data_IF_617028163632
#
_entry.id   IF_617028163632
#
_cell.length_a   1.000
_cell.length_b   1.000
_cell.length_c   1.000
_cell.angle_alpha   90.00
_cell.angle_beta   90.00
_cell.angle_gamma   90.00
#
_symmetry.space_group_name_H-M   'P 1'
#
loop_
_entity.id
_entity.type
_entity.pdbx_description
1 polymer ?
#
# COMPACT_ATOMS: atom_id res chain seq x y z
N UNK A 1 12.03 -20.55 6.01
CA UNK A 1 11.57 -18.97 6.06
C UNK A 1 10.58 -18.39 4.78
N UNK A 2 10.72 -19.44 4.05
CA UNK A 2 9.15 -18.63 3.08
C UNK A 2 8.03 -18.72 3.86
N UNK A 3 7.37 -18.92 4.78
CA UNK A 3 6.33 -18.68 5.58
C UNK A 3 6.27 -17.11 6.56
N UNK A 4 7.23 -16.66 6.63
CA UNK A 4 7.76 -15.30 7.49
C UNK A 4 7.61 -13.93 6.54
N UNK A 5 8.56 -14.47 5.30
CA UNK A 5 8.28 -13.59 4.12
C UNK A 5 6.89 -13.21 3.87
N UNK A 6 6.33 -13.96 3.72
CA UNK A 6 4.62 -13.80 3.27
C UNK A 6 3.97 -13.12 4.55
N UNK A 7 4.54 -13.47 5.47
CA UNK A 7 3.86 -12.24 6.99
C UNK A 7 4.13 -11.32 6.90
N UNK A 8 5.24 -11.10 6.97
CA UNK A 8 5.95 -9.71 6.92
C UNK A 8 5.70 -9.01 5.72
N UNK A 9 5.01 -9.40 4.71
CA UNK A 9 4.93 -8.90 3.41
C UNK A 9 3.24 -8.58 3.44
N UNK A 10 2.25 -9.38 4.50
CA UNK A 10 1.27 -8.81 4.69
C UNK A 10 0.94 -8.24 5.85
N UNK A 11 1.77 -7.88 6.69
CA UNK A 11 2.27 -6.47 7.96
C UNK A 11 2.97 -5.37 7.04
N UNK A 12 3.49 -5.67 5.83
CA UNK A 12 3.75 -4.46 5.07
C UNK A 12 2.45 -3.23 4.48
N UNK A 13 1.65 -3.95 3.93
CA UNK A 13 0.36 -3.42 3.54
C UNK A 13 -0.31 -2.36 4.69
N UNK A 14 -0.36 -3.26 6.01
CA UNK A 14 -1.34 -2.02 7.17
C UNK A 14 -0.11 -0.90 7.36
N UNK A 15 0.95 -1.50 6.99
CA UNK A 15 2.20 -0.36 7.77
C UNK A 15 1.77 0.93 6.77
N UNK A 16 1.77 0.73 5.12
CA UNK A 16 1.49 2.19 4.54
C UNK A 16 0.20 2.83 4.83
N UNK A 17 -0.90 2.35 5.16
CA UNK A 17 -1.64 2.96 5.48
C UNK A 17 -1.40 3.59 6.59
N UNK A 18 -0.98 3.29 8.04
CA UNK A 18 -1.27 3.90 9.40
C UNK A 18 0.18 4.66 9.34
N UNK A 19 1.37 4.71 8.78
CA UNK A 19 2.58 5.24 9.02
C UNK A 19 3.24 5.84 7.62
N UNK A 20 2.79 5.34 6.64
CA UNK A 20 3.45 6.01 5.44
C UNK A 20 2.82 6.90 5.05
N UNK A 21 1.43 6.55 4.63
CA UNK A 21 0.57 7.70 4.12
C UNK A 21 -0.09 8.87 5.03
N UNK A 22 -0.05 8.74 6.58
CA UNK A 22 -0.11 9.87 7.30
C UNK A 22 1.22 10.50 7.55
N UNK A 23 2.80 10.18 7.40
CA UNK A 23 3.61 10.69 7.29
C UNK A 23 3.68 11.36 5.88
N UNK A 24 3.35 10.68 4.57
CA UNK A 24 3.39 11.58 3.18
C UNK A 24 2.56 12.68 3.24
N UNK A 25 1.55 12.85 3.79
CA UNK A 25 0.15 13.64 4.25
C UNK A 25 0.91 14.98 4.63
N UNK A 26 1.80 14.88 6.03
CA UNK A 26 2.55 15.28 7.08
C UNK A 26 3.19 16.57 6.64
N UNK A 27 4.30 15.59 5.84
CA UNK A 27 5.76 16.40 5.01
C UNK A 27 5.45 16.40 3.45
N UNK A 28 5.31 15.43 2.40
CA UNK A 28 5.05 16.06 1.51
C UNK A 28 3.90 16.18 0.70
N UNK A 29 2.49 16.71 1.33
CA UNK A 29 1.46 16.98 0.39
C UNK A 29 1.24 18.52 1.11
N UNK A 30 1.22 19.36 0.04
CA UNK A 30 1.48 20.82 -0.11
C UNK A 30 0.13 21.33 -1.12
N UNK A 31 -0.73 22.18 -0.31
CA UNK A 31 -2.00 22.99 -0.69
C UNK A 31 -1.70 24.24 -0.71
N UNK A 32 -0.94 24.61 -2.09
CA UNK A 32 -1.48 26.30 -2.07
C UNK A 32 -2.64 26.88 -3.09
N UNK A 33 -3.27 27.69 -2.45
CA UNK A 33 -4.02 28.43 -3.08
C UNK A 33 -5.56 28.06 -3.69
N UNK A 34 -6.26 27.27 -3.09
CA UNK A 34 -7.45 25.94 -3.18
C UNK A 34 -8.81 26.62 -1.86
N UNK A 35 -9.96 26.93 -1.91
CA UNK A 35 -11.13 26.81 -1.50
C UNK A 35 -10.77 25.49 -0.42
N UNK A 36 -11.94 25.37 0.45
CA UNK A 36 -12.07 24.33 1.62
C UNK A 36 -12.31 23.50 0.70
N UNK A 37 -13.68 23.17 0.30
CA UNK A 37 -13.72 22.13 -0.87
C UNK A 37 -12.88 21.49 -1.26
N UNK A 38 -12.49 22.30 -2.14
CA UNK A 38 -10.63 21.90 -3.26
C UNK A 38 -9.71 21.45 -2.36
N UNK A 39 -9.47 22.20 -1.34
CA UNK A 39 -8.67 21.49 -0.62
C UNK A 39 -9.10 20.25 0.34
N UNK A 40 -9.89 19.44 0.72
CA UNK A 40 -10.47 18.39 1.22
C UNK A 40 -9.91 17.56 -0.02
N UNK A 41 -10.92 17.96 -1.48
CA UNK A 41 -10.74 16.78 -2.41
C UNK A 41 -9.29 16.25 -2.95
N UNK A 42 -8.29 17.81 -2.90
CA UNK A 42 -7.10 16.94 -3.04
C UNK A 42 -6.25 16.44 -2.10
N UNK A 43 -6.91 16.08 -0.94
CA UNK A 43 -6.22 15.59 0.68
C UNK A 43 -6.60 13.90 0.18
N UNK A 44 -7.75 14.03 -0.34
CA UNK A 44 -8.14 12.26 -0.44
C UNK A 44 -7.38 12.19 -1.50
N UNK A 45 -6.93 12.89 -3.21
CA UNK A 45 -6.69 12.04 -3.92
C UNK A 45 -5.24 12.17 -3.73
N UNK A 46 -4.49 13.01 -2.56
CA UNK A 46 -3.54 12.90 -2.40
C UNK A 46 -3.09 11.36 -1.66
N UNK A 47 -4.14 11.16 -0.52
CA UNK A 47 -4.61 9.89 0.22
C UNK A 47 -4.13 8.43 -0.93
N UNK A 48 -5.33 8.44 -1.39
CA UNK A 48 -5.07 7.43 -2.61
C UNK A 48 -4.12 7.21 -3.24
N UNK A 49 -3.47 8.30 -3.91
CA UNK A 49 -2.56 7.92 -4.40
C UNK A 49 -1.38 7.64 -3.65
N UNK A 50 -1.23 7.79 -2.34
CA UNK A 50 -0.21 7.31 -1.17
C UNK A 50 -0.01 5.94 -1.06
N UNK A 51 -1.24 5.32 -0.61
CA UNK A 51 -1.93 4.25 -0.54
C UNK A 51 -1.52 3.69 -1.96
N UNK A 52 -1.63 3.61 -2.95
CA UNK A 52 -1.50 3.09 -4.32
C UNK A 52 -0.17 2.74 -4.33
N UNK A 53 1.02 4.21 -4.49
CA UNK A 53 2.39 3.56 -4.67
C UNK A 53 2.99 2.60 -3.95
N UNK A 54 2.45 2.96 -1.91
CA UNK A 54 2.82 1.91 -1.46
C UNK A 54 2.82 0.47 -1.50
N UNK A 55 1.15 0.13 -1.88
CA UNK A 55 0.77 -1.19 -2.24
C UNK A 55 1.25 -1.38 -3.71
N UNK A 56 1.63 -0.49 -4.28
CA UNK A 56 2.30 -1.28 -5.70
C UNK A 56 3.99 -1.27 -5.16
N UNK A 57 4.81 -0.62 -4.12
CA UNK A 57 6.22 -0.99 -3.91
C UNK A 57 5.84 -2.07 -2.81
N UNK A 58 5.15 -3.22 -2.24
CA UNK A 58 5.44 -3.74 -1.55
C UNK A 58 5.12 -4.99 -2.80
N UNK A 59 4.03 -5.06 -3.65
CA UNK A 59 3.82 -6.01 -4.42
C UNK A 59 5.29 -6.12 -5.64
N UNK A 60 6.01 -5.00 -6.14
CA UNK A 60 7.03 -5.05 -6.70
C UNK A 60 8.37 -5.76 -5.80
N UNK A 61 8.38 -5.28 -4.32
CA UNK A 61 9.54 -5.82 -3.65
C UNK A 61 9.38 -7.41 -3.22
N UNK A 62 7.78 -8.02 -3.31
CA UNK A 62 7.58 -8.74 -2.77
C UNK A 62 7.70 -9.66 -4.09
N UNK A 63 7.18 -9.54 -5.02
CA UNK A 63 7.77 -10.25 -6.31
C UNK A 63 8.92 -10.43 -6.88
N UNK A 64 10.03 -9.82 -6.25
CA UNK A 64 11.84 -9.55 -7.25
C UNK A 64 11.86 -10.30 -5.80
N UNK A 65 11.70 -10.22 -4.12
CA UNK A 65 12.08 -10.99 -3.34
C UNK A 65 11.81 -12.38 -3.92
N UNK A 66 10.56 -12.88 -4.01
CA UNK A 66 10.35 -14.60 -4.33
C UNK A 66 10.94 -14.88 -5.39
N UNK A 67 11.37 -13.86 -6.95
CA UNK A 67 11.71 -14.76 -7.89
C UNK A 67 13.20 -14.65 -8.01
N UNK A 68 14.07 -13.83 -7.31
CA UNK A 68 14.89 -14.14 -6.71
C UNK A 68 15.74 -15.32 -5.57
N UNK A 69 15.17 -14.93 -4.34
CA UNK A 69 15.25 -16.58 -4.22
C UNK A 69 14.22 -17.52 -3.53
N UNK A 70 13.13 -17.76 -4.34
CA UNK A 70 12.23 -18.59 -3.87
C UNK A 70 11.86 -19.18 -5.09
N UNK A 71 12.73 -18.23 -6.48
CA UNK A 71 12.16 -19.32 -8.03
C UNK A 71 10.66 -18.86 -8.49
N UNK A 72 9.71 -18.51 -7.41
CA UNK A 72 8.21 -18.77 -7.61
C UNK A 72 7.96 -17.56 -8.12
N UNK A 73 6.79 -17.53 -8.66
CA UNK A 73 5.73 -16.29 -9.22
C UNK A 73 4.51 -16.65 -8.55
N UNK A 74 3.78 -17.62 -8.78
CA UNK A 74 2.11 -18.18 -8.90
C UNK A 74 1.75 -18.28 -7.53
N UNK A 75 2.14 -18.35 -6.68
CA UNK A 75 2.35 -18.28 -4.93
C UNK A 75 2.16 -16.94 -4.26
N UNK A 76 3.19 -15.82 -5.04
CA UNK A 76 3.23 -14.45 -4.62
C UNK A 76 2.66 -13.60 -5.04
N UNK A 77 1.98 -13.46 -6.54
CA UNK A 77 1.07 -12.84 -7.09
C UNK A 77 -0.48 -13.65 -6.01
N UNK A 78 -0.78 -14.56 -6.00
CA UNK A 78 -1.79 -14.83 -5.21
C UNK A 78 -2.41 -14.67 -3.87
N UNK A 79 -0.90 -14.63 -3.05
CA UNK A 79 -1.01 -14.12 -1.51
C UNK A 79 -1.28 -12.42 -1.49
N UNK A 80 0.05 -11.70 -2.43
CA UNK A 80 -0.45 -10.19 -2.35
C UNK A 80 -2.19 -10.18 -3.19
N UNK A 81 -2.71 -10.75 -4.15
CA UNK A 81 -3.73 -10.39 -4.42
C UNK A 81 -5.07 -10.81 -3.21
N UNK A 82 -4.65 -11.95 -2.68
CA UNK A 82 -5.61 -12.05 -1.15
C UNK A 82 -5.72 -10.94 -0.27
N UNK A 83 -4.19 -10.61 0.02
CA UNK A 83 -3.86 -9.36 0.83
C UNK A 83 -5.02 -8.21 0.49
N UNK A 84 -4.34 -7.60 -0.63
CA UNK A 84 -5.03 -6.05 -1.45
C UNK A 84 -7.03 -6.57 -0.83
N UNK A 85 -7.13 -7.91 -2.16
CA UNK A 85 -8.64 -7.80 -1.25
C UNK A 85 -8.96 -7.92 -0.14
N UNK A 86 -8.60 -8.47 0.83
CA UNK A 86 -9.18 -8.56 2.24
C UNK A 86 -8.79 -6.76 2.98
N UNK A 87 -7.56 -6.37 2.42
CA UNK A 87 -7.23 -5.01 2.42
C UNK A 87 -8.10 -3.61 2.40
N UNK A 88 -8.66 -4.19 0.99
CA UNK A 88 -9.81 -3.31 0.21
C UNK A 88 -10.90 -3.32 1.29
N UNK A 89 -11.51 -4.50 1.25
CA UNK A 89 -12.25 -4.78 2.43
C UNK A 89 -12.26 -4.03 3.59
N UNK A 90 -11.52 -3.89 4.24
CA UNK A 90 -11.53 -3.73 5.75
C UNK A 90 -11.42 -1.91 5.00
N UNK A 91 -10.46 -1.44 4.29
CA UNK A 91 -10.65 0.06 3.88
C UNK A 91 -12.23 0.56 3.94
N UNK A 92 -12.60 -0.09 3.09
CA UNK A 92 -14.49 0.34 2.51
C UNK A 92 -15.56 -0.40 3.55
N UNK A 93 -15.10 -1.17 4.25
CA UNK A 93 -16.31 -1.02 5.60
C UNK A 93 -16.93 -2.43 5.36
N UNK A 94 -16.31 -3.00 3.93
CA UNK A 94 -17.74 -3.97 3.64
C UNK A 94 -17.40 -5.83 4.28
#
# INVERSE_FOLDING_TARGET
MKPLFYLLTAAAHPFGLYVVVPLYMEHCYVVTGSDGAGRAMAAGFAELFAIALWTLGVVIVSLLVSRLHYKEWLPTIGINTIIILIYLRLLLGL
#
